data_IF_464254029311
#
_entry.id   IF_464254029311
#
_cell.length_a   1.000
_cell.length_b   1.000
_cell.length_c   1.000
_cell.angle_alpha   90.00
_cell.angle_beta   90.00
_cell.angle_gamma   90.00
#
_symmetry.space_group_name_H-M   'P 1'
#
loop_
_entity.id
_entity.type
_entity.pdbx_description
1 polymer ?
#
# COMPACT_ATOMS: atom_id res chain seq x y z
N UNK A 1 -15.82 0.28 17.03
CA UNK A 1 -14.23 1.60 17.26
C UNK A 1 -13.20 0.78 16.19
N UNK A 2 -12.63 1.64 15.71
CA UNK A 2 -11.08 0.94 14.98
C UNK A 2 -9.75 1.23 15.54
N UNK A 3 -9.64 0.37 15.81
CA UNK A 3 -7.84 0.44 16.54
C UNK A 3 -6.97 0.81 15.04
N UNK A 4 -6.18 2.22 15.14
CA UNK A 4 -5.14 2.38 14.58
C UNK A 4 -3.79 1.79 14.83
N UNK A 5 -3.41 1.32 13.31
CA UNK A 5 -2.00 0.18 13.01
C UNK A 5 -0.90 1.52 12.67
N UNK A 6 -0.37 2.45 13.83
CA UNK A 6 0.89 3.26 13.48
C UNK A 6 1.86 3.33 14.29
N UNK A 7 2.50 2.44 14.55
CA UNK A 7 3.93 3.62 14.95
C UNK A 7 5.11 2.19 14.11
N UNK A 8 4.65 0.84 14.43
CA UNK A 8 6.35 0.27 13.53
C UNK A 8 5.59 -0.47 12.14
N UNK A 9 5.10 0.64 11.27
CA UNK A 9 5.13 -0.19 9.83
C UNK A 9 5.93 -0.71 8.95
N UNK A 10 6.73 -2.02 9.45
CA UNK A 10 7.48 -3.00 8.58
C UNK A 10 6.95 -3.06 7.23
N UNK A 11 8.21 -2.94 6.41
CA UNK A 11 7.55 -3.09 5.29
C UNK A 11 6.79 -4.13 4.58
N UNK A 12 6.28 -5.33 5.67
CA UNK A 12 6.03 -6.30 5.24
C UNK A 12 5.19 -6.75 6.14
N UNK A 13 4.55 -6.06 7.75
CA UNK A 13 4.12 -6.47 8.35
C UNK A 13 3.33 -5.13 8.95
N UNK A 14 1.72 -5.50 9.03
CA UNK A 14 0.77 -4.95 10.25
C UNK A 14 0.65 -5.14 11.56
N UNK A 15 1.53 -5.04 11.84
CA UNK A 15 1.45 -4.95 13.50
C UNK A 15 0.22 -4.89 14.47
N UNK A 16 -0.70 -5.41 14.92
CA UNK A 16 -1.50 -4.66 15.88
C UNK A 16 -1.06 -4.58 17.38
N UNK A 17 -0.35 -3.20 17.72
CA UNK A 17 0.64 -2.82 18.65
C UNK A 17 -0.33 -3.14 19.75
N UNK A 18 -1.63 -1.82 19.79
CA UNK A 18 -2.47 -2.04 20.56
C UNK A 18 -3.12 -3.12 21.18
N UNK A 19 -3.40 -3.41 22.51
CA UNK A 19 -4.65 -3.71 22.63
C UNK A 19 -6.05 -3.45 22.15
N UNK A 20 -6.89 -4.60 21.77
CA UNK A 20 -7.93 -3.96 21.39
C UNK A 20 -8.93 -3.54 22.58
N UNK A 21 -9.27 -2.51 23.00
CA UNK A 21 -9.31 -2.35 24.58
C UNK A 21 -10.80 -2.82 24.88
N UNK A 22 -11.32 -3.48 23.97
CA UNK A 22 -13.08 -4.37 24.13
C UNK A 22 -12.39 -5.57 24.30
N UNK A 23 -12.82 -6.86 25.24
CA UNK A 23 -13.11 -8.04 25.16
C UNK A 23 -14.11 -8.83 24.09
N UNK A 24 -14.03 -9.19 22.94
CA UNK A 24 -14.75 -9.76 22.31
C UNK A 24 -15.70 -11.10 23.08
N UNK A 25 -16.79 -11.31 22.87
CA UNK A 25 -17.55 -12.92 23.51
C UNK A 25 -17.33 -13.57 22.69
N UNK A 26 -17.00 -15.05 23.14
CA UNK A 26 -16.72 -16.19 22.13
C UNK A 26 -17.71 -16.02 21.53
N UNK A 27 -17.19 -16.49 20.17
CA UNK A 27 -18.18 -16.61 19.29
C UNK A 27 -18.02 -15.64 18.22
N UNK A 28 -17.57 -13.81 18.73
CA UNK A 28 -17.75 -13.02 17.52
C UNK A 28 -16.53 -13.02 16.32
N UNK A 29 -17.43 -12.16 15.60
CA UNK A 29 -16.30 -12.08 14.48
C UNK A 29 -15.60 -10.73 14.18
N UNK A 30 -14.36 -10.82 14.16
CA UNK A 30 -13.65 -9.25 14.47
C UNK A 30 -13.10 -8.84 13.09
N UNK A 31 -13.26 -8.15 12.37
CA UNK A 31 -12.33 -7.85 10.94
C UNK A 31 -11.31 -6.56 11.57
N UNK A 32 -10.44 -6.55 10.59
CA UNK A 32 -9.28 -5.14 10.85
C UNK A 32 -9.58 -4.38 9.28
N UNK A 33 -9.71 -3.29 9.17
CA UNK A 33 -9.58 -2.60 8.18
C UNK A 33 -8.71 -1.52 7.89
N UNK A 34 -8.05 -1.16 7.36
CA UNK A 34 -6.74 0.07 7.20
C UNK A 34 -6.82 0.93 6.14
N UNK A 35 -6.33 1.92 6.13
CA UNK A 35 -6.16 2.96 4.67
C UNK A 35 -4.76 2.98 4.29
N UNK A 36 -4.78 2.26 3.21
CA UNK A 36 -2.92 2.12 2.79
C UNK A 36 -3.02 3.22 1.51
N UNK A 37 -2.28 4.01 1.66
CA UNK A 37 -1.88 4.98 0.45
C UNK A 37 -0.10 4.67 0.22
N UNK A 38 -0.18 4.84 -1.04
CA UNK A 38 1.27 4.70 -1.86
C UNK A 38 1.51 5.64 -2.54
N UNK A 39 2.66 6.77 -2.44
CA UNK A 39 2.53 8.22 -3.12
C UNK A 39 3.72 8.10 -3.14
N UNK A 40 4.64 8.94 -4.24
CA UNK A 40 5.76 9.78 -4.40
C UNK A 40 6.21 11.07 -3.57
N UNK A 41 6.82 11.07 -2.70
CA UNK A 41 7.66 11.77 -1.39
C UNK A 41 8.82 11.83 -1.67
N UNK A 42 9.80 12.40 -0.75
CA UNK A 42 10.72 12.41 0.12
C UNK A 42 11.24 11.71 0.90
N UNK A 43 12.04 11.29 1.43
CA UNK A 43 12.41 10.75 2.39
C UNK A 43 13.15 11.30 3.30
N UNK A 44 13.76 10.73 4.70
CA UNK A 44 14.74 11.91 5.32
C UNK A 44 15.55 12.39 5.43
N UNK A 45 16.39 12.24 3.97
CA UNK A 45 17.24 12.61 3.53
C UNK A 45 16.95 13.44 2.25
N UNK A 46 15.62 13.97 2.07
CA UNK A 46 15.22 15.04 0.94
C UNK A 46 15.11 14.45 -0.32
N UNK A 47 15.72 12.80 -0.77
CA UNK A 47 15.43 12.10 -1.83
C UNK A 47 14.26 11.49 -1.95
N UNK A 48 13.64 11.29 -3.45
CA UNK A 48 12.54 10.74 -4.43
C UNK A 48 12.66 9.04 -3.52
N UNK A 49 11.31 9.13 -3.24
CA UNK A 49 10.74 7.94 -2.23
C UNK A 49 9.59 7.23 -2.74
N UNK A 50 9.10 6.23 -2.77
CA UNK A 50 8.07 5.84 -2.74
C UNK A 50 7.52 5.66 -1.02
N UNK A 51 6.13 6.51 -0.88
CA UNK A 51 6.16 6.58 0.48
C UNK A 51 4.95 5.25 0.69
N UNK A 52 4.73 5.10 1.66
CA UNK A 52 3.54 4.21 2.53
C UNK A 52 2.85 4.65 3.55
N UNK A 53 1.81 5.40 3.58
CA UNK A 53 0.87 5.77 4.46
C UNK A 53 -0.28 4.70 4.64
N UNK A 54 -0.15 4.36 6.49
CA UNK A 54 -1.26 3.67 6.61
C UNK A 54 -1.83 4.33 8.27
N UNK A 55 -3.19 4.47 7.85
CA UNK A 55 -3.98 5.10 8.89
C UNK A 55 -3.46 6.61 9.73
N UNK A 56 -2.83 7.34 8.88
CA UNK A 56 -1.91 8.66 9.55
C UNK A 56 -0.58 8.62 9.11
N UNK A 57 0.16 7.07 9.56
CA UNK A 57 1.58 6.97 10.03
C UNK A 57 2.34 7.19 8.53
N UNK A 58 3.31 7.85 7.92
CA UNK A 58 3.89 7.79 6.69
C UNK A 58 5.53 7.08 6.82
N UNK A 59 5.84 6.35 5.95
CA UNK A 59 7.15 5.59 6.20
C UNK A 59 7.74 5.84 4.38
N UNK A 60 9.05 5.85 3.61
CA UNK A 60 9.25 5.20 2.81
C UNK A 60 9.96 3.62 3.02
N UNK A 61 9.13 3.18 1.95
CA UNK A 61 9.35 2.24 1.39
C UNK A 61 10.44 1.76 0.43
N UNK A 62 10.38 2.90 -0.96
CA UNK A 62 11.72 2.15 -1.75
C UNK A 62 12.17 3.94 -2.20
N UNK A 63 13.78 3.82 -1.64
CA UNK A 63 14.17 5.21 -1.66
C UNK A 63 15.09 5.31 -2.97
N UNK A 64 15.66 6.92 -3.70
CA UNK A 64 15.85 6.76 -5.10
C UNK A 64 14.97 6.36 -6.01
N UNK A 65 14.01 6.76 -5.70
CA UNK A 65 13.04 6.24 -6.90
C UNK A 65 13.14 7.79 -8.34
N UNK A 66 13.60 6.62 -9.27
CA UNK A 66 13.36 7.32 -10.31
C UNK A 66 12.18 7.21 -11.57
N UNK A 67 11.45 5.97 -10.86
CA UNK A 67 10.13 6.28 -12.00
C UNK A 67 9.22 5.38 -11.35
N UNK A 68 7.69 5.74 -11.23
CA UNK A 68 6.98 5.07 -10.24
C UNK A 68 5.78 5.30 -11.54
N UNK A 69 4.60 4.15 -11.97
CA UNK A 69 3.82 4.31 -12.82
C UNK A 69 2.66 3.47 -12.27
N UNK A 70 1.57 3.40 -12.60
CA UNK A 70 0.42 2.54 -12.00
C UNK A 70 0.06 2.55 -13.51
N UNK A 71 -0.57 1.46 -14.02
CA UNK A 71 -2.10 0.83 -15.29
C UNK A 71 -2.84 0.15 -14.44
N UNK A 72 -4.07 0.93 -14.63
CA UNK A 72 -5.12 0.30 -14.10
C UNK A 72 -5.80 -0.93 -15.22
N UNK A 73 -6.10 -2.65 -15.05
CA UNK A 73 -6.09 -3.28 -16.04
C UNK A 73 -7.16 -3.85 -15.36
N UNK A 74 -8.54 -4.02 -16.38
CA UNK A 74 -10.16 -4.84 -16.57
C UNK A 74 -9.84 -6.14 -16.35
N UNK A 75 -10.79 -7.05 -16.29
CA UNK A 75 -10.58 -8.39 -16.09
C UNK A 75 -10.20 -8.93 -17.39
N UNK A 76 -10.71 -8.36 -18.70
CA UNK A 76 -9.97 -8.71 -19.75
C UNK A 76 -8.58 -8.13 -20.17
N UNK A 77 -8.08 -7.63 -18.95
CA UNK A 77 -6.20 -7.51 -19.31
C UNK A 77 -6.18 -6.12 -20.30
N UNK A 78 -7.52 -5.21 -20.40
CA UNK A 78 -7.40 -4.36 -20.95
C UNK A 78 -7.10 -3.09 -19.90
N UNK A 79 -6.34 -1.83 -20.61
CA UNK A 79 -6.10 -0.32 -19.44
C UNK A 79 -8.03 0.19 -18.93
N UNK A 80 -8.26 0.37 -18.18
CA UNK A 80 -9.55 1.04 -17.69
C UNK A 80 -9.25 2.10 -16.75
N UNK A 81 -9.88 3.48 -16.84
CA UNK A 81 -10.01 4.22 -15.88
C UNK A 81 -11.09 4.65 -15.39
N UNK A 82 -12.16 3.65 -15.15
CA UNK A 82 -13.49 3.60 -14.53
C UNK A 82 -12.63 2.39 -12.69
N UNK A 83 -12.51 3.48 -12.11
CA UNK A 83 -12.18 2.04 -10.58
C UNK A 83 -12.97 1.37 -9.98
N UNK A 84 -14.61 1.15 -10.76
CA UNK A 84 -15.32 0.22 -10.54
C UNK A 84 -14.99 -1.29 -11.21
N UNK A 85 -14.02 -0.85 -12.26
CA UNK A 85 -13.71 -2.38 -13.81
C UNK A 85 -12.13 -2.35 -13.16
N UNK A 86 -11.92 -2.16 -12.46
CA UNK A 86 -10.35 -2.21 -11.90
C UNK A 86 -10.57 -3.79 -11.24
N UNK A 87 -9.31 -4.26 -11.95
CA UNK A 87 -9.13 -6.11 -11.26
C UNK A 87 -7.96 -6.04 -10.94
N UNK A 88 -6.88 -5.37 -11.74
CA UNK A 88 -5.56 -5.91 -11.57
C UNK A 88 -5.12 -4.45 -11.32
N UNK A 89 -3.80 -4.01 -10.82
CA UNK A 89 -2.80 -2.91 -11.00
C UNK A 89 -1.77 -3.65 -10.76
N UNK A 90 -1.23 -2.89 -12.38
CA UNK A 90 0.35 -3.19 -12.92
C UNK A 90 1.30 -2.04 -12.32
N UNK A 91 2.62 -2.49 -11.93
CA UNK A 91 3.24 -1.61 -10.89
C UNK A 91 4.40 -1.61 -11.69
N UNK A 92 5.37 -0.07 -12.21
CA UNK A 92 6.22 -0.13 -12.91
C UNK A 92 6.98 0.71 -11.81
N UNK A 93 8.33 0.39 -11.71
CA UNK A 93 9.55 1.06 -10.86
C UNK A 93 10.61 1.09 -11.83
N UNK A 94 11.55 2.24 -11.17
CA UNK A 94 12.27 2.37 -11.43
C UNK A 94 13.20 3.06 -10.27
N UNK A 95 14.93 2.72 -9.96
CA UNK A 95 15.10 2.99 -8.93
C UNK A 95 16.66 3.55 -9.04
N UNK A 96 17.58 4.44 -8.83
CA UNK A 96 18.23 4.77 -8.91
C UNK A 96 18.73 5.94 -10.62
N UNK A 97 19.70 5.51 -10.70
CA UNK A 97 19.63 5.70 -12.82
C UNK A 97 18.38 5.45 -13.34
N UNK A 98 17.92 4.47 -13.00
CA UNK A 98 16.62 4.05 -13.71
C UNK A 98 17.23 2.91 -14.49
N UNK A 99 18.12 2.28 -14.64
CA UNK A 99 18.94 0.84 -15.08
C UNK A 99 17.82 -0.22 -14.16
N UNK A 100 17.33 0.01 -12.92
CA UNK A 100 17.48 -1.06 -12.00
C UNK A 100 15.33 -0.93 -11.75
N UNK A 101 14.72 -1.66 -13.01
CA UNK A 101 13.43 -1.30 -13.03
C UNK A 101 12.74 -2.99 -12.58
N UNK A 102 11.29 -2.32 -11.94
CA UNK A 102 10.58 -4.16 -11.60
C UNK A 102 9.27 -3.37 -12.13
N UNK A 103 8.57 -4.66 -12.55
CA UNK A 103 7.20 -4.58 -12.57
C UNK A 103 6.74 -5.43 -12.00
N UNK A 104 5.42 -5.33 -11.52
CA UNK A 104 4.42 -6.07 -10.89
C UNK A 104 3.19 -6.15 -11.04
N UNK A 105 2.06 -6.88 -10.66
CA UNK A 105 0.79 -6.85 -11.40
C UNK A 105 0.23 -7.72 -10.07
N UNK A 106 -0.71 -6.70 -9.63
CA UNK A 106 -1.37 -7.27 -8.20
C UNK A 106 -2.85 -7.36 -8.75
N UNK A 107 -3.51 -8.94 -8.30
CA UNK A 107 -4.90 -8.58 -8.76
C UNK A 107 -5.83 -8.45 -7.27
N UNK A 108 -6.44 -7.16 -7.52
CA UNK A 108 -7.78 -6.83 -6.88
C UNK A 108 -9.02 -7.80 -6.12
N UNK A 109 -9.36 -8.06 -4.92
CA UNK A 109 -10.48 -8.61 -5.00
C UNK A 109 -10.94 -7.46 -3.76
N UNK A 110 -12.37 -7.44 -4.56
CA UNK A 110 -13.21 -6.64 -4.11
C UNK A 110 -14.03 -7.58 -3.03
N UNK A 111 -14.44 -6.51 -1.80
CA UNK A 111 -15.43 -7.17 -0.52
C UNK A 111 -16.70 -7.47 -1.06
#
# INVERSE_FOLDING_TARGET
MEGRLALDGQPHKLNLIEPIGQMFPTGSLVYVSNQVRYYLGKDHHGRPSLMRQVDGGANSLIGDMARFQLAYLGNDGKLTHDPALVARVRVDVAVGDGRRTMTSEVGLRGR
#
